data_IF_113839896636
#
_entry.id   IF_113839896636
#
_cell.length_a   1.000
_cell.length_b   1.000
_cell.length_c   1.000
_cell.angle_alpha   90.00
_cell.angle_beta   90.00
_cell.angle_gamma   90.00
#
_symmetry.space_group_name_H-M   'P 1'
#
loop_
_entity.id
_entity.type
_entity.pdbx_description
1 polymer ?
#
# COMPACT_ATOMS: atom_id res chain seq x y z
N UNK A 1 54.65 -132.08 -38.87
CA UNK A 1 54.30 -133.17 -38.60
C UNK A 1 52.78 -133.76 -39.44
N UNK A 2 52.05 -134.98 -39.44
CA UNK A 2 51.18 -135.30 -40.09
C UNK A 2 49.71 -134.72 -38.99
N UNK A 3 49.71 -133.25 -39.08
CA UNK A 3 48.47 -132.39 -38.39
C UNK A 3 48.31 -131.37 -39.03
N UNK A 4 46.83 -131.49 -39.51
CA UNK A 4 46.56 -130.28 -40.05
C UNK A 4 46.54 -129.27 -38.60
N UNK A 5 46.74 -127.58 -38.53
CA UNK A 5 46.47 -126.91 -37.48
C UNK A 5 44.74 -126.10 -38.36
N UNK A 6 43.95 -126.47 -37.20
CA UNK A 6 42.46 -126.02 -37.56
C UNK A 6 42.69 -124.29 -37.76
N UNK A 7 41.83 -123.64 -38.53
CA UNK A 7 41.59 -122.45 -38.60
C UNK A 7 41.33 -122.09 -36.96
N UNK A 8 41.66 -121.13 -36.09
CA UNK A 8 41.57 -120.63 -34.63
C UNK A 8 40.50 -120.35 -34.99
N UNK A 9 39.50 -120.75 -34.36
CA UNK A 9 37.95 -120.54 -34.56
C UNK A 9 38.09 -119.14 -32.94
N UNK A 10 38.25 -117.93 -33.58
CA UNK A 10 38.18 -116.93 -32.24
C UNK A 10 37.17 -117.11 -31.57
N UNK A 11 35.64 -117.91 -31.97
CA UNK A 11 34.22 -117.82 -30.63
C UNK A 11 34.64 -118.67 -29.49
N UNK A 12 35.57 -120.34 -29.85
CA UNK A 12 36.33 -121.47 -29.00
C UNK A 12 36.50 -120.52 -27.54
N UNK A 13 37.27 -119.65 -27.82
CA UNK A 13 37.40 -118.62 -26.25
C UNK A 13 36.36 -118.10 -25.46
N UNK A 14 35.25 -117.88 -25.89
CA UNK A 14 34.05 -117.77 -25.23
C UNK A 14 34.20 -116.14 -25.13
N UNK A 15 34.87 -115.05 -26.19
CA UNK A 15 35.21 -113.62 -25.92
C UNK A 15 34.21 -112.89 -25.43
N UNK A 16 33.04 -113.12 -25.87
CA UNK A 16 31.59 -112.35 -25.25
C UNK A 16 31.32 -112.14 -24.04
N UNK A 17 31.06 -111.39 -23.30
CA UNK A 17 30.55 -111.22 -21.79
C UNK A 17 29.51 -111.06 -21.60
N UNK A 18 28.65 -111.23 -20.19
CA UNK A 18 27.25 -110.97 -20.08
C UNK A 18 26.31 -111.72 -20.22
N UNK A 19 26.52 -113.24 -21.43
CA UNK A 19 25.31 -113.30 -21.95
C UNK A 19 26.14 -113.39 -23.82
N UNK A 20 26.66 -112.43 -24.43
CA UNK A 20 26.32 -112.30 -25.74
C UNK A 20 26.64 -113.50 -26.04
N UNK A 21 26.37 -113.20 -27.47
CA UNK A 21 26.17 -114.50 -28.64
C UNK A 21 27.35 -114.36 -29.56
N UNK A 22 28.66 -115.05 -29.70
CA UNK A 22 29.73 -115.08 -30.34
C UNK A 22 29.23 -115.54 -32.21
N UNK A 23 29.38 -114.62 -32.69
CA UNK A 23 29.77 -114.89 -34.53
C UNK A 23 31.02 -114.94 -35.22
N UNK A 24 31.39 -115.55 -35.53
CA UNK A 24 32.61 -115.57 -36.62
C UNK A 24 32.69 -114.67 -37.71
N UNK A 25 33.51 -114.04 -37.64
CA UNK A 25 33.57 -113.07 -39.39
C UNK A 25 35.01 -112.65 -39.71
N UNK A 26 35.00 -112.18 -41.25
CA UNK A 26 35.98 -112.12 -41.73
C UNK A 26 37.52 -111.19 -41.13
N UNK A 27 36.67 -110.88 -39.93
CA UNK A 27 37.76 -109.69 -39.37
C UNK A 27 37.59 -110.34 -37.99
N UNK A 28 37.67 -111.37 -37.34
CA UNK A 28 37.78 -112.61 -36.11
C UNK A 28 36.59 -112.66 -35.43
N UNK A 29 35.86 -112.42 -34.68
CA UNK A 29 34.61 -112.50 -34.07
C UNK A 29 33.71 -111.01 -33.60
N UNK A 30 32.59 -111.30 -33.81
CA UNK A 30 31.26 -109.97 -33.44
C UNK A 30 30.94 -110.68 -32.39
N UNK A 31 30.33 -109.68 -31.53
CA UNK A 31 29.12 -110.01 -30.28
C UNK A 31 27.73 -109.81 -30.24
N UNK A 32 26.96 -110.37 -30.66
CA UNK A 32 25.42 -110.03 -30.37
C UNK A 32 25.56 -109.69 -29.07
N UNK A 33 25.03 -108.39 -28.32
CA UNK A 33 24.47 -108.30 -27.02
C UNK A 33 23.27 -108.68 -26.47
N UNK A 34 23.08 -109.14 -25.14
CA UNK A 34 21.86 -109.08 -24.70
C UNK A 34 21.30 -107.36 -24.72
N UNK A 35 20.01 -107.16 -24.51
CA UNK A 35 19.05 -106.11 -24.06
C UNK A 35 19.71 -105.56 -22.73
N UNK A 36 20.39 -104.43 -23.07
CA UNK A 36 20.96 -103.70 -21.34
C UNK A 36 22.72 -103.34 -21.45
N UNK A 37 23.19 -104.58 -22.29
CA UNK A 37 24.58 -104.84 -22.86
C UNK A 37 25.13 -104.20 -24.30
N UNK A 38 25.77 -103.64 -24.42
CA UNK A 38 26.80 -103.47 -25.43
C UNK A 38 28.40 -103.13 -25.42
N UNK A 39 29.15 -102.70 -26.76
CA UNK A 39 30.28 -102.61 -26.40
C UNK A 39 30.62 -103.76 -27.63
N UNK A 40 32.05 -104.27 -28.19
CA UNK A 40 32.98 -105.17 -28.64
C UNK A 40 32.70 -106.60 -28.35
N UNK A 41 32.62 -106.26 -26.82
CA UNK A 41 32.24 -107.90 -26.10
C UNK A 41 31.24 -108.15 -25.25
N UNK A 42 30.58 -106.80 -25.18
CA UNK A 42 29.07 -106.58 -24.47
C UNK A 42 29.56 -106.53 -22.72
N UNK A 43 30.81 -105.86 -23.06
CA UNK A 43 31.53 -105.10 -21.73
C UNK A 43 30.87 -104.12 -20.96
N UNK A 44 29.98 -103.22 -21.40
CA UNK A 44 29.63 -102.01 -20.92
C UNK A 44 27.91 -102.46 -20.73
N UNK A 45 27.87 -102.16 -19.27
CA UNK A 45 26.46 -101.92 -19.20
C UNK A 45 25.97 -101.01 -19.68
N UNK A 46 24.37 -100.73 -19.77
CA UNK A 46 23.71 -99.36 -20.47
C UNK A 46 23.46 -98.67 -19.05
N UNK A 47 23.85 -97.98 -19.20
CA UNK A 47 23.51 -97.23 -18.17
C UNK A 47 21.67 -96.57 -18.84
N UNK A 48 20.58 -96.61 -17.83
CA UNK A 48 19.61 -96.38 -18.45
C UNK A 48 18.93 -95.07 -17.37
N UNK A 49 19.55 -94.79 -16.63
CA UNK A 49 19.49 -93.37 -16.04
C UNK A 49 20.33 -92.28 -16.62
N UNK A 50 20.40 -92.54 -17.58
CA UNK A 50 21.25 -91.12 -18.66
C UNK A 50 20.08 -90.64 -19.03
N UNK A 51 19.06 -91.22 -19.27
CA UNK A 51 17.85 -90.93 -19.74
C UNK A 51 16.67 -90.44 -19.09
N UNK A 52 17.30 -89.84 -17.78
CA UNK A 52 16.44 -89.61 -16.23
C UNK A 52 14.72 -89.49 -16.09
N UNK A 53 15.16 -90.86 -16.19
CA UNK A 53 13.55 -91.63 -16.41
C UNK A 53 12.32 -90.92 -14.67
N UNK A 54 13.58 -90.31 -13.90
CA UNK A 54 12.64 -90.24 -12.91
C UNK A 54 12.40 -88.50 -12.68
N UNK A 55 10.88 -88.41 -12.72
CA UNK A 55 10.15 -86.93 -12.76
C UNK A 55 10.32 -86.52 -10.73
N UNK A 56 9.68 -85.52 -11.25
CA UNK A 56 9.69 -84.64 -9.61
C UNK A 56 11.15 -84.76 -8.73
N UNK A 57 12.29 -84.45 -9.74
CA UNK A 57 13.52 -84.86 -8.76
C UNK A 57 13.51 -85.96 -8.11
N UNK A 58 13.10 -87.51 -8.20
CA UNK A 58 13.59 -88.77 -7.50
C UNK A 58 14.75 -88.90 -8.59
N UNK A 59 15.41 -89.57 -7.61
CA UNK A 59 16.64 -90.10 -7.56
C UNK A 59 16.70 -91.31 -8.18
N UNK A 60 17.28 -91.14 -9.56
CA UNK A 60 17.40 -92.52 -10.03
C UNK A 60 18.50 -93.63 -9.61
N UNK A 61 18.39 -94.74 -9.79
CA UNK A 61 19.69 -95.61 -9.20
C UNK A 61 19.61 -96.80 -10.65
N UNK A 62 20.64 -96.54 -11.20
CA UNK A 62 20.96 -97.85 -12.48
C UNK A 62 21.37 -98.94 -11.36
N UNK A 63 20.91 -99.86 -11.47
CA UNK A 63 21.07 -101.30 -10.99
C UNK A 63 21.75 -102.24 -12.19
N UNK A 64 23.28 -102.96 -12.17
CA UNK A 64 24.12 -103.61 -12.52
C UNK A 64 23.33 -105.05 -12.62
N UNK A 65 23.69 -105.39 -13.80
CA UNK A 65 23.68 -107.01 -14.77
C UNK A 65 21.63 -107.52 -14.74
N UNK A 66 20.77 -106.65 -14.87
CA UNK A 66 19.58 -107.11 -15.69
C UNK A 66 19.48 -107.34 -16.52
N UNK A 67 19.29 -108.86 -17.43
CA UNK A 67 18.78 -109.30 -18.57
C UNK A 67 17.25 -109.05 -18.87
N UNK A 68 17.14 -107.42 -18.71
CA UNK A 68 15.54 -107.35 -18.64
C UNK A 68 15.82 -105.57 -19.09
N UNK A 69 15.30 -105.08 -20.09
CA UNK A 69 14.78 -103.69 -20.71
C UNK A 69 13.96 -102.85 -19.88
N UNK A 70 14.33 -101.68 -19.44
CA UNK A 70 13.88 -101.23 -17.81
C UNK A 70 13.87 -101.65 -16.41
N UNK A 71 15.26 -101.17 -15.65
CA UNK A 71 15.66 -101.82 -14.56
C UNK A 71 16.12 -100.96 -13.88
N UNK A 72 16.22 -99.90 -13.73
CA UNK A 72 16.67 -98.72 -12.95
C UNK A 72 15.35 -98.63 -12.10
N UNK A 73 15.70 -98.03 -10.92
CA UNK A 73 14.64 -97.27 -9.90
C UNK A 73 14.97 -96.42 -9.38
N UNK A 74 13.43 -95.57 -9.42
CA UNK A 74 13.40 -94.20 -9.10
C UNK A 74 12.94 -94.01 -7.56
N UNK A 75 13.89 -93.35 -6.52
CA UNK A 75 13.78 -93.30 -4.97
C UNK A 75 12.86 -91.51 -5.08
N UNK A 76 11.69 -91.95 -5.26
CA UNK A 76 11.04 -90.87 -5.48
C UNK A 76 11.08 -89.38 -4.02
N UNK A 77 10.98 -88.51 -3.98
CA UNK A 77 11.37 -87.43 -3.22
C UNK A 77 9.55 -87.81 -2.67
N UNK A 78 9.59 -87.17 -0.91
CA UNK A 78 8.13 -86.87 -0.48
C UNK A 78 7.18 -85.89 -0.87
N UNK A 79 6.19 -86.93 -0.52
CA UNK A 79 4.96 -86.24 -1.23
C UNK A 79 4.64 -86.72 -2.97
N UNK A 80 5.65 -87.61 -3.45
CA UNK A 80 5.33 -88.28 -5.19
C UNK A 80 5.84 -89.68 -4.83
N UNK A 81 4.77 -90.52 -5.91
CA UNK A 81 4.84 -91.95 -5.66
C UNK A 81 5.02 -92.23 -7.43
N UNK A 82 4.54 -93.31 -7.92
CA UNK A 82 4.79 -94.43 -9.42
C UNK A 82 6.22 -94.52 -8.99
N UNK A 83 5.92 -95.26 -10.76
CA UNK A 83 7.29 -96.00 -10.72
C UNK A 83 8.31 -95.07 -11.01
N UNK A 84 8.16 -94.06 -11.82
CA UNK A 84 9.17 -92.90 -12.44
C UNK A 84 8.98 -91.74 -11.25
N UNK A 85 8.47 -91.50 -10.32
CA UNK A 85 8.01 -90.74 -9.35
C UNK A 85 6.95 -89.46 -9.84
N UNK A 86 6.25 -90.00 -10.62
CA UNK A 86 5.19 -89.13 -11.25
C UNK A 86 4.17 -88.74 -10.89
N UNK A 87 3.30 -89.17 -9.72
CA UNK A 87 2.33 -89.27 -9.12
C UNK A 87 2.64 -88.32 -7.74
N UNK A 88 1.31 -87.38 -7.57
CA UNK A 88 1.25 -86.81 -6.37
C UNK A 88 0.76 -87.36 -5.52
N UNK A 89 1.41 -87.63 -3.92
CA UNK A 89 0.53 -88.68 -2.80
C UNK A 89 -0.40 -87.06 -2.29
N UNK A 90 -1.88 -87.49 -2.02
CA UNK A 90 -2.55 -86.72 -1.78
C UNK A 90 -3.05 -87.19 -0.08
N UNK A 91 -2.04 -86.46 0.79
CA UNK A 91 -2.22 -86.75 2.27
C UNK A 91 -3.56 -86.58 2.87
N UNK A 92 -4.37 -85.40 2.65
CA UNK A 92 -5.14 -84.89 3.39
C UNK A 92 -6.80 -85.86 2.94
N UNK A 93 -6.55 -86.67 1.26
CA UNK A 93 -7.40 -87.94 1.16
C UNK A 93 -6.88 -88.93 2.10
N UNK A 94 -5.92 -89.51 1.66
CA UNK A 94 -5.18 -90.35 2.73
C UNK A 94 -5.64 -90.93 4.26
N UNK A 95 -5.20 -89.85 4.90
CA UNK A 95 -4.90 -89.73 6.14
C UNK A 95 -6.76 -88.83 6.59
N UNK A 96 -7.39 -88.78 5.86
CA UNK A 96 -8.61 -88.40 6.51
C UNK A 96 -8.33 -86.94 6.82
N UNK A 97 -7.61 -86.12 6.86
CA UNK A 97 -7.33 -84.87 7.29
C UNK A 97 -8.53 -83.54 7.43
N UNK A 98 -8.99 -83.28 8.47
CA UNK A 98 -10.41 -82.62 8.55
C UNK A 98 -9.82 -81.27 9.32
N UNK A 99 -9.66 -80.25 8.37
CA UNK A 99 -9.75 -78.80 8.73
C UNK A 99 -11.11 -78.29 9.30
N UNK A 100 -11.15 -78.00 10.53
CA UNK A 100 -12.29 -77.21 11.12
C UNK A 100 -13.10 -76.10 10.55
N UNK A 101 -13.62 -75.53 10.92
CA UNK A 101 -14.54 -74.30 10.47
C UNK A 101 -14.55 -73.88 8.82
N UNK A 102 -14.74 -75.05 8.52
CA UNK A 102 -14.53 -75.43 6.80
C UNK A 102 -13.35 -74.45 6.26
N UNK A 103 -12.10 -75.34 6.83
CA UNK A 103 -10.83 -74.79 6.24
C UNK A 103 -10.29 -75.40 5.34
N UNK A 104 -9.97 -75.18 4.55
CA UNK A 104 -9.19 -75.86 3.59
C UNK A 104 -7.90 -76.78 3.69
N UNK A 105 -7.84 -78.40 3.46
CA UNK A 105 -6.59 -78.68 3.39
C UNK A 105 -5.96 -78.94 2.39
N UNK A 106 -4.10 -78.22 2.22
CA UNK A 106 -3.72 -77.89 0.98
C UNK A 106 -2.36 -79.25 1.43
N UNK A 107 -1.75 -80.17 0.52
CA UNK A 107 -0.66 -80.89 0.44
C UNK A 107 0.25 -80.07 -0.06
N UNK A 108 1.39 -80.33 0.79
CA UNK A 108 2.84 -79.72 0.87
C UNK A 108 3.90 -80.67 -0.07
N UNK A 109 3.63 -80.20 -1.04
CA UNK A 109 4.93 -81.04 -2.00
C UNK A 109 6.32 -80.17 -1.80
N UNK A 110 7.01 -81.59 -1.31
CA UNK A 110 8.37 -81.36 -0.89
C UNK A 110 8.38 -81.22 0.61
N UNK A 111 7.23 -81.19 1.35
CA UNK A 111 8.02 -81.22 2.68
C UNK A 111 8.85 -82.41 3.27
N UNK A 112 9.21 -81.92 4.39
CA UNK A 112 10.35 -82.86 5.04
C UNK A 112 10.11 -83.76 6.20
N UNK A 113 8.69 -83.45 6.91
CA UNK A 113 8.01 -84.34 7.73
C UNK A 113 6.86 -84.73 7.41
N UNK A 114 6.39 -85.95 7.56
CA UNK A 114 5.39 -87.05 6.88
C UNK A 114 4.39 -87.18 8.10
N UNK A 115 3.14 -86.68 7.67
CA UNK A 115 2.47 -85.79 6.56
C UNK A 115 2.71 -84.27 6.30
N UNK A 116 3.02 -84.08 4.90
CA UNK A 116 3.07 -83.00 4.68
C UNK A 116 2.15 -81.92 4.27
N UNK A 117 1.33 -81.26 5.83
CA UNK A 117 -0.40 -81.00 4.88
C UNK A 117 -0.22 -79.23 5.51
N UNK A 118 -1.61 -78.73 5.09
CA UNK A 118 -1.67 -77.49 6.04
C UNK A 118 -3.11 -77.15 5.97
N UNK A 119 -3.07 -76.60 6.70
CA UNK A 119 -4.86 -76.12 6.83
C UNK A 119 -4.90 -74.60 6.61
N UNK A 120 -5.63 -73.98 5.18
CA UNK A 120 -5.97 -72.47 5.22
C UNK A 120 -7.25 -71.92 6.08
N UNK A 121 -7.05 -71.22 6.80
CA UNK A 121 -8.19 -71.24 7.73
C UNK A 121 -9.23 -70.20 7.23
N UNK A 122 -10.45 -69.93 7.53
CA UNK A 122 -11.35 -68.74 6.84
C UNK A 122 -11.08 -68.18 8.28
N UNK A 123 -11.44 -65.98 7.59
CA UNK A 123 -11.12 -65.20 8.45
C UNK A 123 -11.68 -65.31 10.01
N UNK A 124 -11.11 -65.02 10.50
CA UNK A 124 -11.17 -64.91 12.35
C UNK A 124 -11.69 -66.48 12.92
N UNK A 125 -10.53 -67.20 12.63
CA UNK A 125 -9.62 -68.16 13.15
C UNK A 125 -8.43 -68.88 12.54
N UNK A 126 -7.56 -69.32 13.60
CA UNK A 126 -6.46 -69.71 13.49
C UNK A 126 -6.19 -71.25 14.09
N UNK A 127 -4.30 -71.48 13.79
CA UNK A 127 -4.24 -72.50 14.68
C UNK A 127 -4.34 -73.50 13.34
N UNK A 128 -3.84 -74.74 13.92
CA UNK A 128 -2.86 -75.72 13.20
C UNK A 128 -4.19 -76.57 12.25
N UNK A 129 -5.49 -76.40 12.37
CA UNK A 129 -6.53 -76.87 11.97
C UNK A 129 -7.65 -76.17 11.94
N UNK A 130 -7.40 -75.29 12.22
CA UNK A 130 -8.32 -73.98 12.60
C UNK A 130 -8.96 -73.82 13.44
N UNK A 131 -8.62 -74.08 14.85
CA UNK A 131 -9.63 -74.65 15.76
C UNK A 131 -9.49 -73.65 16.73
N UNK A 132 -9.08 -72.24 16.60
CA UNK A 132 -8.85 -71.64 17.36
C UNK A 132 -9.56 -70.17 16.94
N UNK A 133 -10.24 -69.69 17.84
CA UNK A 133 -11.27 -68.01 17.19
C UNK A 133 -10.36 -67.20 17.59
N UNK A 134 -10.47 -65.77 16.37
CA UNK A 134 -9.55 -65.16 16.75
C UNK A 134 -10.33 -64.03 18.17
N UNK A 135 -10.26 -63.71 19.00
CA UNK A 135 -10.97 -62.61 19.48
C UNK A 135 -9.48 -61.45 19.87
N UNK A 136 -10.47 -60.35 19.22
CA UNK A 136 -9.29 -59.10 19.64
C UNK A 136 -9.19 -58.28 20.21
N UNK A 137 -10.05 -58.33 20.95
CA UNK A 137 -10.94 -57.50 22.23
C UNK A 137 -10.78 -58.64 23.29
N UNK A 138 -9.45 -58.88 24.21
CA UNK A 138 -9.60 -59.38 25.64
C UNK A 138 -9.46 -58.95 26.72
N UNK A 139 -9.50 -59.41 27.81
CA UNK A 139 -9.81 -58.73 29.09
C UNK A 139 -8.44 -57.80 29.38
N UNK A 140 -7.07 -57.73 28.52
CA UNK A 140 -6.30 -56.50 28.82
C UNK A 140 -5.55 -56.27 27.38
N UNK A 141 -6.66 -56.08 26.36
CA UNK A 141 -6.37 -55.18 25.04
C UNK A 141 -6.27 -53.88 25.39
N UNK A 142 -6.62 -53.22 26.19
CA UNK A 142 -6.53 -52.03 26.74
C UNK A 142 -6.59 -51.61 27.77
N UNK A 143 -5.26 -50.27 28.53
CA UNK A 143 -5.24 -50.02 29.67
C UNK A 143 -5.76 -49.11 30.33
N UNK A 144 -5.97 -48.61 31.33
CA UNK A 144 -6.12 -47.09 32.39
C UNK A 144 -7.60 -46.73 31.88
N UNK A 145 -8.36 -47.95 31.77
CA UNK A 145 -10.07 -48.04 31.51
C UNK A 145 -10.22 -47.79 29.90
N UNK A 146 -9.36 -47.96 28.67
CA UNK A 146 -9.61 -47.98 27.68
C UNK A 146 -10.65 -48.65 26.72
N UNK A 147 -11.40 -48.43 25.94
CA UNK A 147 -12.72 -49.08 25.63
C UNK A 147 -12.14 -49.90 24.37
N UNK A 148 -12.17 -51.13 24.61
CA UNK A 148 -11.75 -52.11 23.21
C UNK A 148 -12.54 -52.10 22.18
N UNK A 149 -12.44 -51.63 20.56
CA UNK A 149 -13.48 -52.05 19.54
C UNK A 149 -12.28 -53.07 18.52
N UNK A 150 -13.32 -54.38 18.06
CA UNK A 150 -13.10 -55.32 17.89
C UNK A 150 -12.99 -54.90 15.65
N UNK A 151 -12.12 -55.25 15.05
CA UNK A 151 -11.99 -54.91 13.60
C UNK A 151 -11.69 -56.01 12.98
N UNK A 152 -12.12 -56.39 11.82
CA UNK A 152 -11.83 -58.20 11.00
C UNK A 152 -10.32 -58.36 11.19
N UNK A 153 -9.64 -57.71 11.43
CA UNK A 153 -7.80 -57.63 11.09
C UNK A 153 -7.00 -57.15 12.41
N UNK A 154 -7.43 -56.21 13.61
CA UNK A 154 -7.03 -55.54 14.30
C UNK A 154 -8.06 -55.13 15.51
N UNK A 155 -7.64 -54.62 16.92
CA UNK A 155 -8.55 -53.92 17.64
C UNK A 155 -7.93 -52.71 17.68
N UNK A 156 -8.52 -51.93 18.13
CA UNK A 156 -8.60 -50.11 18.34
C UNK A 156 -9.30 -50.14 19.90
N UNK A 157 -8.04 -49.08 20.43
CA UNK A 157 -8.68 -48.35 21.80
C UNK A 157 -8.77 -47.14 21.79
N UNK A 158 -9.76 -46.89 22.39
CA UNK A 158 -10.28 -45.47 22.72
C UNK A 158 -10.22 -45.18 24.05
N UNK A 159 -8.91 -44.33 24.29
CA UNK A 159 -8.60 -43.67 25.52
C UNK A 159 -9.25 -42.79 26.41
N UNK A 160 -9.64 -42.91 27.65
CA UNK A 160 -9.88 -42.06 28.67
C UNK A 160 -9.43 -40.61 28.98
N UNK A 161 -9.65 -39.62 28.97
CA UNK A 161 -8.99 -37.87 29.43
C UNK A 161 -8.01 -37.98 29.85
N UNK A 162 -6.70 -37.92 29.89
CA UNK A 162 -5.80 -38.06 30.01
C UNK A 162 -4.55 -39.26 29.70
N UNK A 163 -4.61 -40.21 28.86
CA UNK A 163 -4.01 -41.11 28.24
C UNK A 163 -3.96 -41.15 27.13
N UNK A 164 -2.78 -41.79 26.54
CA UNK A 164 -2.68 -41.51 25.08
C UNK A 164 -1.40 -43.28 24.79
N UNK A 165 -1.33 -43.66 23.63
CA UNK A 165 -0.65 -44.64 22.87
C UNK A 165 -1.64 -45.58 22.66
N UNK A 166 -1.36 -46.43 21.66
CA UNK A 166 -2.31 -47.82 21.27
C UNK A 166 -3.19 -48.12 21.87
N UNK A 167 -2.64 -48.80 22.98
CA UNK A 167 -3.42 -49.63 24.41
C UNK A 167 -3.98 -49.00 25.57
N UNK A 168 -3.25 -47.04 25.21
CA UNK A 168 -3.66 -46.26 26.12
C UNK A 168 -3.01 -46.49 27.59
N UNK A 169 -1.62 -46.80 26.79
CA UNK A 169 -0.51 -46.65 27.88
C UNK A 169 0.28 -46.04 28.44
N UNK A 170 -0.12 -44.46 28.21
CA UNK A 170 1.56 -43.39 28.36
C UNK A 170 0.04 -42.29 28.80
N UNK A 171 0.78 -41.85 29.48
CA UNK A 171 0.06 -40.70 30.36
C UNK A 171 0.52 -39.67 29.68
N UNK A 172 -0.58 -38.95 29.41
CA UNK A 172 -0.39 -37.48 28.62
C UNK A 172 0.08 -36.20 29.71
N UNK A 173 1.48 -36.08 29.38
CA UNK A 173 2.08 -34.80 30.28
C UNK A 173 1.68 -33.72 29.35
N UNK A 174 0.38 -32.96 30.04
CA UNK A 174 -0.31 -31.66 30.29
C UNK A 174 0.77 -30.33 29.76
N UNK A 175 2.51 -30.66 30.26
CA UNK A 175 3.26 -29.96 29.92
C UNK A 175 4.08 -29.92 28.23
N UNK A 176 3.96 -30.78 27.79
CA UNK A 176 4.55 -31.06 27.08
C UNK A 176 3.42 -31.01 25.28
N UNK A 177 2.11 -30.97 25.78
CA UNK A 177 1.48 -30.71 24.63
C UNK A 177 0.81 -29.58 24.81
N UNK A 178 0.75 -28.47 25.95
CA UNK A 178 0.24 -27.39 26.15
C UNK A 178 0.77 -26.16 25.47
N UNK A 179 2.41 -26.38 25.35
CA UNK A 179 3.02 -24.91 25.03
C UNK A 179 2.53 -24.14 23.21
N UNK A 180 1.12 -24.56 22.93
CA UNK A 180 0.89 -24.05 22.25
C UNK A 180 -0.31 -23.37 21.94
N UNK A 181 -0.63 -22.83 23.61
CA UNK A 181 -1.95 -21.94 23.89
C UNK A 181 -1.62 -20.83 24.65
N UNK A 182 -0.65 -21.02 25.11
CA UNK A 182 -0.01 -19.10 25.26
C UNK A 182 0.56 -18.59 23.56
N UNK A 183 0.23 -17.50 24.01
CA UNK A 183 0.53 -16.54 23.13
C UNK A 183 2.39 -16.34 22.92
N UNK A 184 2.81 -16.24 21.62
CA UNK A 184 4.20 -16.14 21.63
C UNK A 184 4.92 -15.30 22.05
N UNK A 185 5.81 -15.94 23.33
CA UNK A 185 6.88 -15.03 24.45
C UNK A 185 6.09 -15.53 25.56
N UNK A 186 4.45 -15.10 25.87
CA UNK A 186 4.21 -15.89 26.86
C UNK A 186 4.86 -17.32 27.37
N UNK A 187 5.13 -17.45 28.69
CA UNK A 187 5.67 -18.30 29.65
C UNK A 187 5.16 -19.20 30.36
N UNK A 188 4.92 -20.57 29.62
CA UNK A 188 3.87 -21.58 30.64
C UNK A 188 4.39 -22.18 31.65
N UNK A 189 4.10 -21.68 32.79
CA UNK A 189 3.90 -22.49 34.08
C UNK A 189 2.79 -23.50 34.41
N UNK A 190 3.76 -24.84 34.63
CA UNK A 190 3.21 -25.55 35.55
C UNK A 190 3.00 -25.73 37.05
N UNK A 191 1.74 -26.25 37.47
CA UNK A 191 1.68 -26.40 38.80
C UNK A 191 0.71 -27.57 39.18
N UNK A 192 1.05 -28.28 40.49
CA UNK A 192 0.26 -29.58 41.36
C UNK A 192 -0.92 -28.62 41.88
N UNK A 193 -2.21 -28.95 41.39
CA UNK A 193 -3.54 -29.06 42.29
C UNK A 193 -4.13 -29.73 42.34
N UNK A 194 -4.11 -30.36 43.55
CA UNK A 194 -5.02 -31.84 44.04
C UNK A 194 -5.41 -32.66 43.03
N UNK A 195 -4.14 -33.45 43.30
CA UNK A 195 -4.09 -34.38 42.10
C UNK A 195 -3.94 -34.54 40.90
N UNK A 196 -4.04 -33.10 40.35
CA UNK A 196 -3.95 -33.04 39.00
C UNK A 196 -3.12 -32.11 38.28
N UNK A 197 -2.31 -32.49 37.02
CA UNK A 197 -1.04 -31.54 36.83
C UNK A 197 -1.89 -30.36 35.63
N UNK A 198 -1.49 -29.60 36.46
CA UNK A 198 -2.45 -27.89 35.58
C UNK A 198 -1.36 -27.11 34.80
N UNK A 199 -1.98 -26.15 33.99
CA UNK A 199 -1.01 -25.35 33.67
C UNK A 199 -1.60 -23.58 33.31
N UNK A 200 -0.79 -22.74 33.48
CA UNK A 200 -1.14 -21.61 32.89
C UNK A 200 -0.27 -20.52 32.70
N UNK A 201 -0.90 -19.57 31.73
CA UNK A 201 0.34 -18.89 30.64
C UNK A 201 0.84 -17.60 31.56
N UNK A 202 2.03 -17.69 32.05
CA UNK A 202 1.95 -16.01 32.58
C UNK A 202 2.70 -15.04 31.78
N UNK A 203 1.90 -13.94 31.40
CA UNK A 203 1.94 -13.17 30.68
C UNK A 203 2.82 -12.01 30.73
N UNK A 204 3.57 -11.82 29.27
CA UNK A 204 4.38 -10.62 29.11
C UNK A 204 3.56 -9.77 29.37
N UNK A 205 4.87 -8.28 29.69
CA UNK A 205 4.31 -6.95 30.49
C UNK A 205 3.45 -6.45 29.40
N UNK A 206 1.77 -5.60 29.23
CA UNK A 206 1.49 -5.23 28.89
C UNK A 206 0.08 -6.18 28.22
N UNK A 207 0.62 -7.76 28.69
CA UNK A 207 -0.61 -8.91 28.46
C UNK A 207 -1.58 -9.02 29.24
N UNK A 208 -2.81 -9.88 28.82
CA UNK A 208 -3.83 -10.32 30.08
C UNK A 208 -4.50 -11.55 29.28
N UNK A 209 -5.13 -12.22 30.42
CA UNK A 209 -6.31 -13.07 30.05
C UNK A 209 -5.78 -14.45 29.72
N UNK A 210 -6.25 -15.83 30.10
CA UNK A 210 -5.72 -17.15 30.38
C UNK A 210 -4.41 -17.28 29.19
N UNK A 211 -4.77 -17.02 28.08
CA UNK A 211 -4.03 -17.40 27.06
C UNK A 211 -3.10 -16.08 26.71
N UNK A 212 -2.78 -15.02 27.24
CA UNK A 212 -2.11 -14.03 27.06
C UNK A 212 -1.95 -13.04 25.65
N UNK A 213 -3.38 -13.29 25.13
CA UNK A 213 -3.87 -12.57 23.71
C UNK A 213 -4.19 -11.63 23.73
N UNK A 214 -5.04 -11.13 24.79
CA UNK A 214 -5.50 -9.63 25.05
C UNK A 214 -4.38 -8.68 25.22
N UNK A 215 -4.29 -7.56 24.57
CA UNK A 215 -4.03 -6.19 25.45
C UNK A 215 -4.22 -5.53 26.70
N UNK A 216 -3.45 -5.04 27.04
CA UNK A 216 -3.94 -4.38 28.32
C UNK A 216 -4.11 -3.18 28.37
N UNK A 217 -5.62 -2.62 28.10
CA UNK A 217 -6.00 -1.07 27.71
C UNK A 217 -5.04 -0.24 28.40
N UNK A 218 -4.13 0.21 28.17
CA UNK A 218 -3.60 1.11 28.71
C UNK A 218 -3.85 2.60 28.77
N UNK A 219 -4.88 2.91 28.39
CA UNK A 219 -5.92 3.62 27.95
C UNK A 219 -7.36 4.10 28.95
N UNK A 220 -7.32 3.20 29.72
CA UNK A 220 -8.62 3.05 30.98
C UNK A 220 -8.08 4.41 32.19
N UNK A 221 -7.07 4.70 32.04
CA UNK A 221 -6.49 5.62 33.07
C UNK A 221 -6.58 7.36 32.62
N UNK A 222 -6.87 7.02 31.19
CA UNK A 222 -6.61 8.41 30.21
C UNK A 222 -6.33 9.56 30.93
N UNK A 223 -4.59 10.26 30.44
CA UNK A 223 -4.18 11.12 30.56
C UNK A 223 -4.28 11.66 29.81
N UNK A 224 -4.60 11.85 28.70
CA UNK A 224 -4.92 12.61 27.55
C UNK A 224 -5.38 13.76 27.74
N UNK A 225 -4.97 15.33 27.75
CA UNK A 225 -5.52 16.21 28.25
C UNK A 225 -6.34 16.34 26.60
N UNK A 226 -7.43 18.01 26.79
CA UNK A 226 -7.90 18.39 25.76
C UNK A 226 -8.30 18.03 24.52
N UNK A 227 -9.11 17.18 24.65
CA UNK A 227 -9.49 15.94 24.44
C UNK A 227 -9.13 15.36 23.01
N UNK A 228 -7.86 15.37 23.53
CA UNK A 228 -7.06 14.22 22.75
C UNK A 228 -7.60 12.67 22.65
N UNK A 229 -7.36 12.07 21.67
CA UNK A 229 -7.39 10.91 21.85
C UNK A 229 -6.50 9.68 22.27
N UNK A 230 -6.62 8.99 23.00
CA UNK A 230 -5.77 8.19 23.62
C UNK A 230 -5.50 6.44 22.09
N UNK A 231 -4.36 6.54 21.99
CA UNK A 231 -4.24 5.13 21.09
C UNK A 231 -3.55 4.27 21.82
N UNK A 232 -4.51 2.80 22.12
CA UNK A 232 -3.87 1.60 23.12
C UNK A 232 -2.57 0.77 22.18
N UNK A 233 -1.26 0.80 23.30
CA UNK A 233 -0.28 0.25 22.42
C UNK A 233 0.13 -0.73 23.27
N UNK A 234 1.06 -1.52 23.27
CA UNK A 234 1.02 -2.66 23.81
C UNK A 234 2.55 -1.96 25.31
N UNK A 235 2.32 -2.32 26.41
CA UNK A 235 2.57 -1.47 27.41
C UNK A 235 2.67 -0.10 27.48
N UNK A 236 2.39 0.57 26.53
CA UNK A 236 2.28 1.79 26.31
C UNK A 236 1.11 2.16 25.57
N UNK A 237 0.43 3.49 25.71
CA UNK A 237 -0.56 4.22 25.21
C UNK A 237 0.20 5.72 24.71
N UNK A 238 -0.26 5.99 23.31
CA UNK A 238 0.12 7.73 22.94
C UNK A 238 -1.15 8.51 22.70
N UNK A 239 -0.66 9.86 23.03
CA UNK A 239 -2.12 10.67 22.77
C UNK A 239 -1.73 11.41 21.25
N UNK A 240 -3.18 11.57 20.71
CA UNK A 240 -2.85 11.89 19.58
C UNK A 240 -3.78 13.19 19.71
N UNK A 241 -3.14 14.41 19.86
CA UNK A 241 -3.30 15.65 20.15
C UNK A 241 -4.30 16.26 19.02
N UNK A 242 -5.27 17.12 19.44
CA UNK A 242 -6.19 18.19 18.61
C UNK A 242 -5.32 18.96 18.51
N UNK A 243 -5.10 19.48 17.15
CA UNK A 243 -4.92 20.67 16.53
C UNK A 243 -5.13 21.94 17.16
N UNK A 244 -3.77 22.59 17.39
CA UNK A 244 -3.40 23.12 18.89
C UNK A 244 -2.73 23.25 19.58
N UNK A 245 -2.77 21.97 20.49
CA UNK A 245 -1.98 21.21 21.66
C UNK A 245 -0.49 20.29 21.10
N UNK A 246 0.43 19.87 22.20
CA UNK A 246 1.64 19.39 21.88
C UNK A 246 1.73 18.84 23.03
N UNK A 247 2.79 18.03 23.28
CA UNK A 247 3.09 17.46 24.72
C UNK A 247 2.67 16.05 24.78
N UNK A 248 3.21 15.32 25.32
CA UNK A 248 3.13 13.86 25.49
C UNK A 248 1.71 13.34 25.88
N UNK A 249 1.11 14.23 26.27
CA UNK A 249 -0.40 13.96 26.76
C UNK A 249 -1.12 15.23 26.34
N UNK A 250 -0.50 15.95 25.82
CA UNK A 250 -1.81 16.88 24.95
C UNK A 250 -1.60 18.47 25.96
N UNK A 251 -0.81 18.39 26.39
CA UNK A 251 -1.09 19.19 28.12
C UNK A 251 -0.46 20.73 27.85
N UNK A 252 0.26 21.02 27.02
CA UNK A 252 0.45 22.16 26.22
C UNK A 252 0.14 22.97 24.89
N UNK A 253 -0.83 24.21 24.70
CA UNK A 253 -0.88 24.78 24.25
C UNK A 253 0.05 25.36 23.31
N UNK A 254 0.00 25.28 21.96
CA UNK A 254 0.89 25.63 20.91
C UNK A 254 0.82 27.33 20.53
N UNK A 255 1.44 28.30 20.92
CA UNK A 255 1.59 29.36 20.92
C UNK A 255 2.23 29.71 19.40
N UNK A 256 1.09 29.59 18.16
CA UNK A 256 1.27 30.22 16.89
C UNK A 256 2.38 31.38 16.91
N UNK A 257 2.10 32.15 17.81
CA UNK A 257 2.65 33.62 17.02
C UNK A 257 4.22 33.86 17.51
N UNK A 258 4.56 32.60 18.13
CA UNK A 258 5.78 32.27 18.47
C UNK A 258 6.48 32.32 16.86
N UNK A 259 5.84 31.38 16.15
CA UNK A 259 6.71 31.64 14.45
C UNK A 259 6.78 33.26 13.73
N UNK A 260 6.17 33.87 14.38
CA UNK A 260 6.43 35.43 13.98
C UNK A 260 5.45 35.78 12.68
N UNK A 261 3.84 35.07 12.47
CA UNK A 261 3.04 34.79 11.09
C UNK A 261 2.39 36.13 10.73
N UNK A 262 2.70 36.97 11.74
CA UNK A 262 2.31 38.33 11.08
C UNK A 262 3.13 39.40 10.36
N UNK A 263 3.53 39.80 9.18
CA UNK A 263 3.79 41.01 8.58
C UNK A 263 3.65 42.25 9.11
N UNK A 264 4.67 43.16 8.89
CA UNK A 264 4.18 44.60 8.42
C UNK A 264 4.12 45.37 9.42
N UNK A 265 4.29 45.03 10.81
CA UNK A 265 4.19 45.36 12.07
C UNK A 265 2.76 45.11 12.39
N UNK A 266 2.28 43.95 11.98
CA UNK A 266 1.15 43.47 12.48
C UNK A 266 1.09 42.75 14.24
N UNK A 267 -0.15 43.24 14.86
CA UNK A 267 0.20 42.29 15.84
C UNK A 267 -0.53 41.09 15.79
N UNK A 268 0.45 40.45 16.47
CA UNK A 268 -0.30 38.18 16.51
C UNK A 268 -0.88 38.00 17.67
N UNK A 269 -2.03 37.73 17.87
CA UNK A 269 -3.06 37.31 18.49
C UNK A 269 -3.12 35.52 18.21
N UNK A 270 -2.33 34.96 19.71
CA UNK A 270 -2.70 33.59 19.59
C UNK A 270 -4.17 32.78 20.25
N UNK A 271 -4.22 31.83 19.70
CA UNK A 271 -5.57 31.36 19.71
C UNK A 271 -5.37 29.65 19.42
N UNK A 272 -6.37 28.80 19.87
CA UNK A 272 -6.47 27.48 20.34
C UNK A 272 -6.17 27.02 18.37
N UNK A 273 -5.05 26.42 17.97
CA UNK A 273 -4.86 25.73 16.86
C UNK A 273 -4.42 26.41 15.26
N UNK A 274 -4.56 27.83 15.23
CA UNK A 274 -4.76 29.26 14.38
C UNK A 274 -4.34 30.25 15.11
N UNK A 275 -3.47 31.37 14.58
CA UNK A 275 -3.56 32.49 15.04
C UNK A 275 -4.29 33.68 14.45
N UNK A 276 -4.73 35.06 14.97
CA UNK A 276 -5.10 35.84 14.06
C UNK A 276 -3.94 37.04 14.32
N UNK A 277 -4.01 37.67 13.07
CA UNK A 277 -3.32 38.99 13.18
C UNK A 277 -4.00 39.90 12.90
N UNK A 278 -3.84 40.87 13.37
CA UNK A 278 -4.19 42.55 13.58
C UNK A 278 -3.29 43.28 12.74
N UNK A 279 -3.57 43.52 11.68
CA UNK A 279 -3.07 44.41 10.67
C UNK A 279 -3.32 45.72 10.62
N UNK A 280 -1.85 46.65 10.76
CA UNK A 280 -1.49 47.69 10.70
C UNK A 280 -2.36 48.66 9.05
N UNK A 281 -2.72 49.68 9.35
CA UNK A 281 -3.82 50.19 8.52
C UNK A 281 -2.36 50.17 6.93
N UNK A 282 -3.18 49.98 5.61
CA UNK A 282 -2.85 49.80 4.48
C UNK A 282 -2.40 48.50 4.46
N UNK A 283 -3.01 47.62 4.92
CA UNK A 283 -2.57 46.15 5.05
C UNK A 283 -3.87 44.73 5.09
N UNK A 284 -4.20 44.19 4.51
CA UNK A 284 -4.72 42.92 4.33
C UNK A 284 -4.39 41.55 4.40
N UNK A 285 -5.31 40.65 4.58
CA UNK A 285 -4.97 39.32 4.36
C UNK A 285 -4.78 38.76 5.83
N UNK A 286 -4.45 37.11 5.82
CA UNK A 286 -4.40 36.61 7.14
C UNK A 286 -3.14 36.86 7.65
N UNK A 287 -2.28 36.72 7.20
CA UNK A 287 -0.62 37.30 8.25
C UNK A 287 -0.41 39.11 6.99
N UNK A 288 -1.31 39.65 7.06
CA UNK A 288 -0.97 41.33 6.75
C UNK A 288 -0.10 41.14 5.62
N UNK A 289 0.49 40.42 5.02
CA UNK A 289 1.25 40.70 3.67
C UNK A 289 0.81 41.40 2.62
N UNK A 290 -0.47 41.60 2.29
CA UNK A 290 -0.84 42.26 1.20
C UNK A 290 -1.14 43.54 1.37
N UNK A 291 -0.93 44.63 0.17
CA UNK A 291 -1.00 46.13 0.71
C UNK A 291 -2.66 46.24 0.36
N UNK A 292 -3.04 47.21 1.37
CA UNK A 292 -4.47 47.25 0.30
C UNK A 292 -4.21 48.16 -0.61
N UNK A 293 -5.04 48.59 -1.52
CA UNK A 293 -4.98 49.02 -3.05
C UNK A 293 -6.33 49.47 -3.10
N UNK A 294 -6.10 50.62 -2.67
CA UNK A 294 -7.31 51.91 -2.39
C UNK A 294 -7.73 51.86 -3.19
N UNK A 295 -7.35 52.22 -4.72
CA UNK A 295 -7.58 52.88 -5.83
C UNK A 295 -8.32 52.09 -6.79
N UNK A 296 -8.24 50.71 -6.55
CA UNK A 296 -8.76 49.20 -7.00
C UNK A 296 -10.67 49.40 -6.61
N UNK A 297 -11.06 50.22 -6.06
CA UNK A 297 -12.40 50.18 -5.60
C UNK A 297 -13.34 51.71 -5.97
N UNK A 298 -11.99 52.04 -6.67
CA UNK A 298 -12.49 53.35 -7.67
C UNK A 298 -13.48 54.53 -6.60
N UNK A 299 -12.75 54.88 -5.49
CA UNK A 299 -12.98 55.99 -4.37
C UNK A 299 -13.03 57.32 -4.96
N UNK A 300 -12.25 57.89 -6.24
CA UNK A 300 -12.39 59.21 -6.58
C UNK A 300 -13.77 58.84 -7.45
N UNK A 301 -14.33 60.06 -7.50
CA UNK A 301 -15.98 60.57 -8.22
C UNK A 301 -15.22 61.39 -9.14
N UNK A 302 -16.65 61.66 -9.89
CA UNK A 302 -16.14 63.04 -11.38
C UNK A 302 -15.35 62.66 -11.83
N UNK A 303 -14.58 61.54 -12.41
CA UNK A 303 -13.75 61.38 -13.40
C UNK A 303 -12.06 61.66 -12.46
N UNK A 304 -12.11 62.01 -11.11
CA UNK A 304 -11.20 62.02 -10.48
C UNK A 304 -10.41 60.79 -10.53
N UNK A 305 -8.58 61.05 -10.91
CA UNK A 305 -7.69 60.16 -10.55
C UNK A 305 -7.29 59.82 -9.64
N UNK A 306 -7.25 58.34 -8.94
CA UNK A 306 -6.47 58.28 -7.62
C UNK A 306 -5.13 57.50 -7.70
N UNK A 307 -4.00 57.74 -7.13
CA UNK A 307 -2.98 57.79 -6.56
C UNK A 307 -3.05 57.26 -4.66
N UNK A 308 -2.10 56.25 -5.39
CA UNK A 308 -1.67 55.20 -4.40
C UNK A 308 -0.93 56.34 -3.41
N UNK A 309 -1.05 56.96 -2.07
CA UNK A 309 -0.37 57.15 -1.05
C UNK A 309 0.17 56.33 0.26
N UNK A 310 1.23 56.96 0.37
CA UNK A 310 1.64 56.09 1.98
C UNK A 310 0.88 55.96 2.79
N UNK A 311 -0.04 56.91 3.00
CA UNK A 311 -1.27 56.63 4.14
C UNK A 311 -2.65 56.17 3.74
N UNK A 312 -2.23 55.65 2.37
CA UNK A 312 -3.48 54.99 1.49
C UNK A 312 -3.80 55.08 0.58
N UNK A 313 -4.47 56.32 0.10
CA UNK A 313 -4.64 57.02 -1.41
C UNK A 313 -5.28 58.60 -1.72
N UNK A 314 -4.85 59.18 -2.70
CA UNK A 314 -5.19 60.45 -2.83
C UNK A 314 -6.14 60.95 -4.21
N UNK A 315 -6.80 61.85 -4.15
CA UNK A 315 -7.83 61.91 -5.39
C UNK A 315 -7.19 62.86 -6.18
N UNK A 316 -6.51 62.89 -7.50
CA UNK A 316 -6.63 63.93 -8.26
C UNK A 316 -7.70 64.71 -8.74
N UNK A 317 -8.22 65.83 -8.29
CA UNK A 317 -9.67 66.38 -8.81
C UNK A 317 -9.89 66.76 -10.28
N UNK A 318 -11.03 66.92 -11.20
CA UNK A 318 -10.34 67.28 -12.38
C UNK A 318 -11.22 69.40 -12.00
N UNK A 319 -11.06 69.71 -13.14
CA UNK A 319 -11.29 71.58 -13.15
C UNK A 319 -13.16 71.77 -12.78
N UNK A 320 -13.23 72.12 -11.46
CA UNK A 320 -14.67 71.78 -11.13
C UNK A 320 -15.52 71.37 -10.49
N UNK A 321 -14.36 70.28 -9.58
CA UNK A 321 -14.40 69.47 -8.75
C UNK A 321 -13.73 69.57 -7.24
N UNK A 322 -13.96 69.12 -5.98
CA UNK A 322 -13.14 69.46 -4.65
C UNK A 322 -13.70 68.29 -4.10
N UNK A 323 -13.10 68.40 -2.50
CA UNK A 323 -13.44 66.96 -1.48
C UNK A 323 -11.89 66.29 -1.64
N UNK A 324 -12.30 65.61 -1.02
CA UNK A 324 -10.76 64.61 -0.53
C UNK A 324 -11.38 62.80 -1.82
N UNK A 325 -12.61 62.95 -1.73
CA UNK A 325 -13.15 61.95 -3.61
C UNK A 325 -13.73 62.58 -4.21
N UNK A 326 -12.93 64.09 -4.25
CA UNK A 326 -13.59 64.70 -5.84
C UNK A 326 -15.11 64.72 -5.76
N UNK A 327 -15.93 64.94 -4.77
CA UNK A 327 -17.15 64.72 -4.58
C UNK A 327 -18.42 66.19 -4.22
N UNK A 328 -17.61 67.05 -4.51
CA UNK A 328 -17.82 68.34 -4.07
C UNK A 328 -17.98 69.14 -5.60
N UNK A 329 -19.08 69.57 -6.50
CA UNK A 329 -18.84 70.30 -7.42
C UNK A 329 -18.52 72.36 -6.76
N UNK A 330 -17.54 72.21 -7.52
CA UNK A 330 -16.83 73.58 -7.61
C UNK A 330 -17.88 74.28 -8.19
N UNK A 331 -18.34 75.55 -7.70
CA UNK A 331 -18.88 76.60 -8.42
C UNK A 331 -17.66 77.80 -8.84
N UNK A 332 -18.00 78.14 -10.30
CA UNK A 332 -17.19 78.50 -10.99
C UNK A 332 -16.35 79.80 -10.73
N UNK A 333 -17.07 80.88 -9.66
CA UNK A 333 -16.98 82.00 -9.00
C UNK A 333 -16.13 81.48 -7.58
N UNK A 334 -15.96 80.73 -7.41
CA UNK A 334 -14.95 80.26 -5.91
C UNK A 334 -13.74 80.40 -6.28
N UNK A 335 -13.16 80.00 -7.46
CA UNK A 335 -11.44 80.73 -7.92
C UNK A 335 -11.43 81.77 -8.12
N UNK A 336 -12.22 82.70 -8.06
CA UNK A 336 -12.20 83.97 -7.60
C UNK A 336 -11.77 84.64 -9.17
N UNK A 337 -11.92 84.31 -10.02
CA UNK A 337 -11.58 85.37 -11.50
C UNK A 337 -11.64 86.28 -11.73
N UNK A 338 -13.01 86.76 -11.59
CA UNK A 338 -12.55 88.14 -11.47
C UNK A 338 -12.00 88.81 -10.82
N UNK A 339 -11.31 90.21 -11.35
CA UNK A 339 -9.70 91.22 -11.26
C UNK A 339 -10.92 92.34 -10.89
N UNK A 340 -9.80 93.24 -10.12
CA UNK A 340 -9.77 94.59 -10.24
C UNK A 340 -11.41 94.88 -9.21
N UNK A 341 -11.44 94.32 -8.47
CA UNK A 341 -12.62 93.95 -7.44
C UNK A 341 -14.05 93.90 -8.13
N UNK A 342 -14.25 93.17 -9.63
CA UNK A 342 -15.34 92.85 -10.18
C UNK A 342 -16.32 91.57 -9.42
N UNK A 343 -17.27 91.45 -9.65
CA UNK A 343 -18.12 91.04 -8.71
C UNK A 343 -18.44 89.58 -9.92
N UNK A 344 -18.05 88.44 -9.33
CA UNK A 344 -18.28 87.29 -10.12
C UNK A 344 -20.37 86.58 -10.05
N UNK A 345 -20.34 86.19 -10.80
CA UNK A 345 -21.57 85.65 -10.97
C UNK A 345 -21.37 84.09 -11.51
N UNK A 346 -21.38 82.87 -11.09
CA UNK A 346 -21.85 81.73 -11.65
C UNK A 346 -23.13 81.67 -12.72
N UNK A 347 -22.82 80.71 -13.87
CA UNK A 347 -24.28 80.53 -14.65
C UNK A 347 -23.85 79.07 -15.18
N UNK A 348 -24.66 78.75 -15.85
CA UNK A 348 -24.50 76.86 -16.05
C UNK A 348 -23.27 77.06 -17.16
N UNK A 349 -22.37 75.72 -16.62
CA UNK A 349 -21.11 75.78 -16.98
C UNK A 349 -20.55 76.98 -17.70
N UNK A 350 -20.49 78.20 -17.23
CA UNK A 350 -20.11 79.13 -17.36
C UNK A 350 -19.49 80.36 -15.88
N UNK A 351 -19.06 81.69 -16.36
CA UNK A 351 -19.06 82.81 -15.14
C UNK A 351 -18.84 84.09 -16.13
N UNK A 352 -19.70 85.17 -15.33
CA UNK A 352 -19.85 86.27 -15.55
C UNK A 352 -19.02 87.21 -14.62
N UNK A 353 -17.60 88.02 -15.19
CA UNK A 353 -17.51 88.85 -14.08
C UNK A 353 -17.99 90.63 -15.09
N UNK A 354 -18.90 91.32 -13.43
CA UNK A 354 -19.43 92.24 -13.62
C UNK A 354 -18.65 93.28 -13.45
N UNK A 355 -17.95 94.14 -14.38
CA UNK A 355 -16.46 94.79 -14.68
C UNK A 355 -17.17 96.26 -13.89
N UNK A 356 -16.25 96.92 -12.54
CA UNK A 356 -16.47 98.17 -12.50
C UNK A 356 -16.32 99.19 -13.37
N UNK A 357 -17.05 100.35 -13.36
CA UNK A 357 -16.56 101.12 -14.19
C UNK A 357 -15.45 101.56 -14.07
N UNK A 358 -14.74 101.39 -15.68
CA UNK A 358 -13.48 102.01 -16.52
C UNK A 358 -12.68 100.61 -16.69
N UNK A 359 -13.14 99.93 -15.89
CA UNK A 359 -12.70 97.87 -16.52
C UNK A 359 -13.03 96.94 -18.04
N UNK A 360 -12.51 96.22 -18.46
CA UNK A 360 -13.49 95.50 -19.41
C UNK A 360 -12.45 94.36 -19.69
N UNK A 361 -12.81 93.23 -20.45
CA UNK A 361 -11.92 92.32 -20.37
C UNK A 361 -12.98 90.94 -20.12
N UNK A 362 -12.44 89.77 -20.13
CA UNK A 362 -13.65 88.73 -19.58
C UNK A 362 -13.62 88.58 -18.20
N UNK A 363 -12.21 88.74 -17.55
CA UNK A 363 -11.76 88.98 -15.91
C UNK A 363 -11.91 90.34 -15.53
N UNK A 364 -12.49 91.54 -16.44
CA UNK A 364 -11.67 93.04 -15.83
C UNK A 364 -10.73 93.02 -16.17
N UNK A 365 -10.06 92.60 -16.40
CA UNK A 365 -7.96 92.68 -16.39
C UNK A 365 -8.01 94.38 -17.15
N UNK A 366 -8.60 94.53 -17.87
CA UNK A 366 -8.45 95.79 -18.81
C UNK A 366 -8.44 97.03 -18.17
N UNK A 367 -7.78 97.81 -18.12
CA UNK A 367 -8.81 99.67 -17.88
C UNK A 367 -8.56 100.21 -18.96
N UNK A 368 -9.86 100.33 -19.23
CA UNK A 368 -10.39 101.32 -20.17
C UNK A 368 -9.56 102.62 -20.66
N UNK A 369 -8.98 102.65 -22.14
CA UNK A 369 -7.80 103.80 -22.14
C UNK A 369 -9.31 104.84 -22.66
N UNK A 370 -9.42 106.00 -21.56
CA UNK A 370 -10.11 107.21 -21.89
C UNK A 370 -9.61 107.50 -23.05
N UNK A 371 -7.89 108.16 -23.08
CA UNK A 371 -7.42 109.09 -23.87
C UNK A 371 -7.61 108.43 -25.61
N UNK A 372 -7.66 107.27 -25.78
CA UNK A 372 -7.96 106.70 -27.60
C UNK A 372 -9.30 107.26 -27.95
N UNK A 373 -10.23 107.60 -26.88
CA UNK A 373 -11.56 108.23 -27.35
C UNK A 373 -11.69 109.45 -27.60
N UNK A 374 -10.53 109.89 -27.42
CA UNK A 374 -10.48 111.64 -27.26
C UNK A 374 -11.77 113.09 -26.68
N UNK A 375 -11.63 112.57 -25.16
CA UNK A 375 -12.24 113.39 -24.51
C UNK A 375 -11.51 114.79 -24.02
N UNK A 376 -10.44 114.79 -24.18
CA UNK A 376 -9.69 115.80 -23.70
C UNK A 376 -9.18 116.80 -25.37
N UNK A 377 -9.98 117.73 -24.91
CA UNK A 377 -9.71 118.81 -25.88
C UNK A 377 -9.32 120.21 -26.23
N UNK A 378 -8.95 120.75 -27.03
CA UNK A 378 -8.37 122.14 -27.25
C UNK A 378 -6.69 121.78 -27.44
N UNK A 379 -6.36 120.56 -27.93
CA UNK A 379 -5.11 120.19 -28.21
C UNK A 379 -4.16 119.86 -27.01
N UNK A 380 -5.22 119.44 -25.84
CA UNK A 380 -4.15 119.08 -24.42
C UNK A 380 -4.02 117.72 -24.47
N UNK A 381 -3.09 117.63 -23.85
CA UNK A 381 -2.43 115.94 -23.29
C UNK A 381 -2.94 115.33 -22.56
N UNK A 382 -3.51 113.98 -22.96
CA UNK A 382 -4.41 113.63 -22.00
C UNK A 382 -3.92 112.53 -21.50
N UNK A 383 -3.98 112.08 -20.04
CA UNK A 383 -3.17 110.89 -19.56
C UNK A 383 -4.31 109.90 -18.91
N UNK A 384 -4.14 108.47 -19.25
CA UNK A 384 -4.99 107.43 -18.93
C UNK A 384 -4.62 107.23 -17.45
N UNK A 385 -5.27 106.75 -16.63
CA UNK A 385 -5.45 106.89 -15.22
C UNK A 385 -6.47 105.12 -14.74
N UNK A 386 -5.84 104.45 -13.92
CA UNK A 386 -6.90 103.75 -13.44
C UNK A 386 -8.63 103.79 -13.18
N UNK A 387 -9.42 103.38 -14.13
CA UNK A 387 -10.48 103.90 -14.06
C UNK A 387 -10.96 104.97 -14.34
N UNK A 388 -9.72 106.23 -14.83
CA UNK A 388 -10.07 107.28 -15.02
C UNK A 388 -9.39 108.06 -15.77
N UNK A 389 -9.10 109.31 -16.35
CA UNK A 389 -8.41 109.81 -16.92
C UNK A 389 -8.11 111.76 -16.77
N UNK A 390 -7.18 111.74 -17.32
CA UNK A 390 -6.94 113.51 -16.90
C UNK A 390 -6.43 114.26 -17.86
N UNK A 391 -6.84 115.25 -18.51
CA UNK A 391 -6.37 116.38 -18.95
C UNK A 391 -5.47 116.94 -18.78
N UNK A 392 -4.79 117.75 -19.59
CA UNK A 392 -3.70 118.46 -18.70
C UNK A 392 -3.65 119.60 -19.93
N UNK A 393 -4.23 120.78 -19.64
CA UNK A 393 -4.57 121.75 -20.04
C UNK A 393 -4.23 122.71 -20.78
N UNK A 394 -4.05 123.29 -21.66
CA UNK A 394 -3.16 124.44 -21.94
C UNK A 394 -3.20 125.73 -21.40
N UNK A 395 -2.69 127.07 -21.35
CA UNK A 395 -2.80 127.71 -20.74
C UNK A 395 -3.82 128.66 -21.55
N UNK A 396 -4.72 129.12 -20.49
CA UNK A 396 -6.30 129.53 -21.25
C UNK A 396 -7.43 128.65 -21.17
N UNK A 397 -7.34 127.64 -21.05
CA UNK A 397 -8.35 126.65 -20.98
C UNK A 397 -8.59 125.82 -19.26
N UNK A 398 -9.69 125.23 -19.22
CA UNK A 398 -10.54 124.77 -17.79
C UNK A 398 -11.19 123.34 -18.09
N UNK A 399 -12.10 123.03 -17.04
CA UNK A 399 -12.26 122.20 -17.02
C UNK A 399 -11.77 120.75 -16.93
N UNK A 400 -12.55 119.25 -16.45
CA UNK A 400 -11.85 117.93 -16.76
C UNK A 400 -11.25 117.56 -18.58
N UNK A 401 -12.06 118.42 -19.12
CA UNK A 401 -12.04 117.67 -20.58
C UNK A 401 -10.84 119.08 -21.38
N UNK A 402 -10.80 120.19 -20.54
CA UNK A 402 -10.31 121.45 -21.54
C UNK A 402 -10.93 121.84 -22.67
N UNK A 403 -11.89 121.89 -22.12
CA UNK A 403 -13.33 122.42 -23.34
C UNK A 403 -13.30 123.90 -23.00
N UNK A 404 -13.56 124.50 -21.81
CA UNK A 404 -13.75 125.56 -21.57
C UNK A 404 -12.81 126.84 -21.56
N UNK A 405 -12.83 127.54 -22.29
CA UNK A 405 -11.82 128.28 -22.51
C UNK A 405 -11.59 129.91 -21.05
N UNK A 406 -10.81 130.20 -20.79
CA UNK A 406 -10.26 131.24 -19.54
C UNK A 406 -10.97 132.78 -19.91
N UNK A 407 -11.47 133.43 -19.41
CA UNK A 407 -11.74 134.70 -19.78
C UNK A 407 -10.61 135.34 -18.58
N UNK A 408 -10.12 135.65 -19.66
CA UNK A 408 -9.05 136.28 -18.87
C UNK A 408 -8.93 138.02 -19.20
N UNK A 409 -9.62 138.68 -19.36
CA UNK A 409 -9.95 139.95 -19.02
C UNK A 409 -10.93 140.11 -17.40
N UNK A 410 -11.34 139.30 -17.16
CA UNK A 410 -12.00 139.17 -15.77
C UNK A 410 -10.80 139.28 -14.81
N UNK A 411 -9.79 139.16 -15.03
CA UNK A 411 -8.72 139.59 -14.04
C UNK A 411 -7.93 140.71 -14.03
N UNK A 412 -8.72 141.68 -14.81
CA UNK A 412 -7.98 142.85 -15.41
C UNK A 412 -6.96 143.20 -15.86
N UNK A 413 -6.35 142.31 -17.05
CA UNK A 413 -4.59 142.10 -17.22
C UNK A 413 -3.70 143.34 -17.64
N UNK A 414 -5.08 144.11 -18.19
CA UNK A 414 -4.50 145.66 -19.11
C UNK A 414 -4.17 146.77 -18.10
N UNK A 415 -2.93 147.35 -18.27
CA UNK A 415 -2.67 148.47 -17.42
C UNK A 415 -2.62 149.67 -18.23
N UNK A 416 -3.07 151.34 -17.50
CA UNK A 416 -3.19 152.21 -18.12
C UNK A 416 -5.00 152.47 -18.60
N UNK A 417 -5.88 152.21 -18.15
CA UNK A 417 -6.75 151.74 -17.86
C UNK A 417 -7.84 151.59 -19.64
N UNK A 418 -6.57 150.34 -20.48
CA UNK A 418 -6.74 150.08 -21.50
C UNK A 418 -7.97 149.27 -21.42
N UNK A 419 -8.35 148.76 -23.05
CA UNK A 419 -9.75 148.11 -22.83
C UNK A 419 -9.03 146.42 -23.40
N UNK A 420 -9.62 145.52 -22.91
CA UNK A 420 -9.52 144.07 -22.82
C UNK A 420 -10.48 143.84 -23.41
N UNK A 421 -9.90 142.82 -24.49
CA UNK A 421 -10.41 141.56 -25.52
C UNK A 421 -10.03 140.74 -25.19
N UNK A 422 -10.78 139.65 -24.42
CA UNK A 422 -11.00 138.21 -24.54
C UNK A 422 -10.54 137.46 -26.07
N UNK A 423 -9.90 136.53 -26.08
CA UNK A 423 -9.64 135.95 -27.69
C UNK A 423 -9.42 134.59 -26.86
N UNK A 424 -10.01 133.37 -27.90
CA UNK A 424 -9.29 131.66 -27.86
C UNK A 424 -8.00 131.68 -27.22
N UNK A 425 -7.85 130.72 -26.05
CA UNK A 425 -6.16 130.87 -26.04
C UNK A 425 -5.43 132.12 -25.09
N UNK A 426 -5.97 133.37 -25.30
CA UNK A 426 -4.94 134.32 -24.92
C UNK A 426 -6.14 135.62 -25.24
N UNK A 427 -4.84 137.01 -24.87
CA UNK A 427 -5.93 138.03 -24.80
C UNK A 427 -4.89 139.22 -25.52
N UNK A 428 -6.05 140.29 -25.94
CA UNK A 428 -5.25 141.44 -25.92
C UNK A 428 -5.47 143.24 -25.61
N UNK A 429 -5.05 143.81 -24.79
CA UNK A 429 -5.37 145.26 -25.08
C UNK A 429 -5.51 146.16 -25.94
N UNK A 430 -6.43 147.13 -25.96
CA UNK A 430 -6.14 148.32 -26.80
C UNK A 430 -6.46 149.45 -26.24
N UNK A 431 -5.07 150.73 -26.62
CA UNK A 431 -5.78 151.88 -25.78
C UNK A 431 -6.94 152.52 -26.08
#
# INVERSE_FOLDING_TARGET
>A
GPFCEEPDDPCATQPCLNGGICHYNQSGYSCDCPAGFFGHKCEIDIDECASRPCDNGGTCVNLPNSSKIHWCICSCMPGFTGKNCEEVIDYCGLLSINCLNEGLCLNIIGGFTQPSVRCLCPRHFTGEFCEVQIENCGSSSCENGGTCVDYEDHFKCYCPVGFEGERCEQTIDSCLFHSTSCAPGALCSCFYDEDHQASRCVCAVGWTGQTCVENINDCETNQCQHGATCEDGINKYSCICVPGYEGVFCEAEINECLSSPCQNRATCVDLIGHFSCHCAAGFKGETCSVHVKECLDRPCWNGGTCEEDANGFRCSCPFGFSGQFCETEMKECDSSPCLNGAVCQSDVDSYDCFCPEGFEGLNCEINFDECTYGFCKSNSTCLDLVADYSCVCPPGFTDKNCSTDIDKCSFKPCRNEGRCHDLVGEFYCSC
#
